data_IF_651067393310
#
_entry.id   IF_651067393310
#
_cell.length_a   1.000
_cell.length_b   1.000
_cell.length_c   1.000
_cell.angle_alpha   90.00
_cell.angle_beta   90.00
_cell.angle_gamma   90.00
#
_symmetry.space_group_name_H-M   'P 1'
#
loop_
_entity.id
_entity.type
_entity.pdbx_description
1 polymer ?
#
# COMPACT_ATOMS: atom_id res chain seq x y z
N UNK A 1 -15.41 6.10 0.31
CA UNK A 1 -15.07 4.86 1.03
C UNK A 1 -13.90 5.15 2.01
N UNK A 2 -14.10 4.91 3.18
CA UNK A 2 -13.05 4.92 3.80
C UNK A 2 -11.76 3.95 3.81
N UNK A 3 -10.73 4.40 3.65
CA UNK A 3 -9.74 3.06 3.07
C UNK A 3 -9.31 2.63 4.45
N UNK A 4 -9.07 1.30 4.08
CA UNK A 4 -8.87 0.40 5.83
C UNK A 4 -7.28 0.13 5.81
N UNK A 5 -6.82 -0.12 6.78
CA UNK A 5 -4.72 -0.80 6.40
C UNK A 5 -5.25 -2.06 5.36
N UNK A 6 -6.46 -2.85 5.43
CA UNK A 6 -5.99 -4.07 4.81
C UNK A 6 -6.59 -3.96 3.46
N UNK A 7 -7.14 -2.62 2.66
CA UNK A 7 -7.14 -2.10 1.47
C UNK A 7 -6.03 -1.45 1.23
N UNK A 8 -4.99 -0.56 2.39
CA UNK A 8 -3.58 -0.55 1.24
C UNK A 8 -2.64 -1.65 1.12
N UNK A 9 -2.75 -2.80 2.29
CA UNK A 9 -1.94 -3.79 2.27
C UNK A 9 -2.52 -4.81 0.79
N UNK A 10 -3.74 -4.72 0.38
CA UNK A 10 -3.99 -5.27 -1.11
C UNK A 10 -4.31 -4.26 -2.33
N UNK A 11 -3.73 -3.38 -2.58
CA UNK A 11 -3.82 -2.35 -3.26
C UNK A 11 -3.06 -3.08 -4.62
N UNK A 12 -3.88 -3.44 -5.67
CA UNK A 12 -3.08 -3.80 -6.70
C UNK A 12 -3.02 -2.74 -7.96
N UNK A 13 -1.86 -2.57 -8.29
CA UNK A 13 -1.54 -1.40 -9.21
C UNK A 13 -1.55 -2.08 -11.30
N UNK A 14 -1.57 -1.32 -11.80
CA UNK A 14 -1.33 -1.72 -13.08
C UNK A 14 -0.09 -1.67 -13.30
N UNK A 15 1.01 -2.58 -13.67
CA UNK A 15 1.90 -2.70 -14.08
C UNK A 15 2.40 -2.46 -15.79
N UNK A 16 3.27 -1.06 -16.03
CA UNK A 16 3.73 -0.33 -17.21
C UNK A 16 5.19 -0.47 -17.36
N UNK A 17 5.47 0.06 -18.89
CA UNK A 17 6.81 -0.52 -19.33
C UNK A 17 8.07 0.66 -18.44
N UNK A 18 7.51 1.34 -18.10
CA UNK A 18 8.13 2.55 -16.77
C UNK A 18 7.43 2.95 -15.63
N UNK A 19 7.15 1.94 -14.77
CA UNK A 19 6.87 2.06 -13.53
C UNK A 19 7.43 2.06 -12.54
N UNK A 20 7.67 2.17 -11.48
CA UNK A 20 8.10 1.57 -9.86
C UNK A 20 8.37 0.24 -9.25
N UNK A 21 9.85 0.30 -9.30
CA UNK A 21 10.14 -1.40 -8.79
C UNK A 21 8.46 -2.14 -7.72
N UNK A 22 7.78 -2.93 -8.12
CA UNK A 22 6.92 -3.91 -7.78
C UNK A 22 7.82 -4.12 -6.13
N UNK A 23 8.47 -4.79 -5.86
CA UNK A 23 8.57 -5.06 -4.36
C UNK A 23 9.33 -3.89 -3.32
N UNK A 24 9.72 -2.42 -4.04
CA UNK A 24 9.68 -1.38 -3.19
C UNK A 24 8.55 -0.69 -2.81
N UNK A 25 7.25 -0.57 -3.95
CA UNK A 25 6.11 -0.18 -3.77
C UNK A 25 5.32 -1.38 -2.69
N UNK A 26 5.31 -2.37 -2.93
CA UNK A 26 5.05 -3.45 -2.01
C UNK A 26 4.98 -3.16 -0.42
N UNK A 27 6.92 -3.13 0.09
CA UNK A 27 7.44 -2.73 1.12
C UNK A 27 6.82 -1.32 1.48
N UNK A 28 6.53 -0.48 0.32
CA UNK A 28 6.25 1.20 1.51
C UNK A 28 4.65 0.75 1.63
N UNK A 29 3.88 0.40 0.73
CA UNK A 29 2.42 0.02 0.77
C UNK A 29 2.20 -0.98 2.70
N UNK A 30 3.30 -1.69 3.17
CA UNK A 30 3.01 -2.14 4.09
C UNK A 30 3.62 -0.96 5.65
N UNK A 31 4.25 -0.81 4.73
CA UNK A 31 4.82 0.52 5.85
C UNK A 31 3.53 1.17 6.51
N UNK A 32 2.96 1.87 5.37
CA UNK A 32 1.75 2.75 4.93
C UNK A 32 0.40 2.57 5.72
N UNK A 33 0.52 1.17 5.75
CA UNK A 33 -0.62 0.23 6.03
C UNK A 33 -0.89 -0.16 7.90
N UNK A 34 0.80 0.01 7.96
CA UNK A 34 0.90 -0.07 9.83
C UNK A 34 0.94 0.90 10.14
N UNK A 35 1.19 1.80 9.50
CA UNK A 35 1.13 3.71 10.28
C UNK A 35 0.28 4.26 10.19
N UNK A 36 -1.09 3.80 8.94
CA UNK A 36 -2.56 3.74 9.37
C UNK A 36 -3.20 3.22 10.07
N UNK A 37 -3.18 1.94 10.61
CA UNK A 37 -3.89 1.09 11.76
C UNK A 37 -3.31 1.82 12.84
N UNK A 38 -2.18 2.65 13.30
CA UNK A 38 -1.38 2.97 14.63
C UNK A 38 -2.47 4.28 14.49
N UNK A 39 -2.78 5.41 13.88
CA UNK A 39 -3.36 6.25 13.99
C UNK A 39 -5.12 6.22 14.03
N UNK A 40 -5.46 5.05 13.59
CA UNK A 40 -6.80 4.15 13.47
C UNK A 40 -7.17 3.87 15.02
N UNK A 41 -6.08 3.48 15.77
CA UNK A 41 -6.56 3.02 17.49
C UNK A 41 -6.51 4.39 17.95
#
# INVERSE_FOLDING_TARGET
MKLTPLDIKRQEFKKVMRGYDVIEVDAFLEMVADEYESLLR
#
